data_IF_933976832172
#
_entry.id   IF_933976832172
#
_cell.length_a   1.000
_cell.length_b   1.000
_cell.length_c   1.000
_cell.angle_alpha   90.00
_cell.angle_beta   90.00
_cell.angle_gamma   90.00
#
_symmetry.space_group_name_H-M   'P 1'
#
loop_
_entity.id
_entity.type
_entity.pdbx_description
1 polymer ?
#
# COMPACT_ATOMS: atom_id res chain seq x y z
N UNK A 1 2.58 10.72 -4.60
CA UNK A 1 2.26 9.17 -4.96
C UNK A 1 4.30 8.93 -5.01
N UNK A 2 4.23 8.17 -3.96
CA UNK A 2 5.82 7.24 -4.12
C UNK A 2 5.89 6.49 -5.22
N UNK A 3 4.91 5.55 -5.75
CA UNK A 3 4.84 4.91 -7.54
C UNK A 3 5.20 5.81 -8.54
N UNK A 4 4.95 7.13 -8.27
CA UNK A 4 5.09 7.84 -9.69
C UNK A 4 6.62 8.87 -9.11
N UNK A 5 7.46 9.10 -8.29
CA UNK A 5 8.36 9.09 -8.24
C UNK A 5 9.39 7.95 -8.32
N UNK A 6 9.36 6.32 -8.00
CA UNK A 6 9.83 5.86 -8.49
C UNK A 6 9.56 5.37 -10.09
N UNK A 7 8.72 5.43 -10.22
CA UNK A 7 8.36 5.57 -11.84
C UNK A 7 8.90 6.27 -12.91
N UNK A 8 9.02 7.73 -12.67
CA UNK A 8 9.69 8.75 -13.01
C UNK A 8 11.36 8.44 -13.40
N UNK A 9 11.69 7.95 -12.47
CA UNK A 9 13.32 7.73 -12.38
C UNK A 9 13.78 6.51 -12.99
N UNK A 10 12.93 5.58 -12.59
CA UNK A 10 13.82 3.65 -12.92
C UNK A 10 12.36 3.41 -14.18
N UNK A 11 11.33 4.22 -14.08
CA UNK A 11 10.35 3.13 -15.02
C UNK A 11 9.59 1.86 -13.95
N UNK A 12 8.69 1.93 -13.52
CA UNK A 12 7.30 0.94 -13.34
C UNK A 12 6.70 0.37 -14.31
N UNK A 13 7.13 -1.27 -14.65
CA UNK A 13 6.06 -2.14 -15.84
C UNK A 13 5.06 -2.55 -14.91
N UNK A 14 5.52 -3.22 -14.18
CA UNK A 14 4.14 -3.87 -12.95
C UNK A 14 4.35 -3.83 -11.99
N UNK A 15 3.71 -3.73 -11.09
CA UNK A 15 3.73 -4.04 -9.30
C UNK A 15 2.86 -4.44 -8.43
N UNK A 16 2.88 -4.60 -7.39
CA UNK A 16 1.88 -5.52 -6.52
C UNK A 16 1.76 -4.65 -5.35
N UNK A 17 0.53 -3.84 -4.88
CA UNK A 17 1.09 -2.94 -3.74
C UNK A 17 -0.40 -3.99 -2.54
N UNK A 18 0.73 -4.03 -1.70
CA UNK A 18 -0.22 -4.94 -0.32
C UNK A 18 -0.29 -3.49 1.09
N UNK A 19 -1.92 -3.51 1.23
CA UNK A 19 -1.69 -2.56 2.33
C UNK A 19 -2.18 -3.32 3.72
N UNK A 20 -1.46 -3.44 4.54
CA UNK A 20 -2.12 -3.93 5.72
C UNK A 20 -2.26 -2.75 6.85
N UNK A 21 -3.95 -2.52 7.21
CA UNK A 21 -4.26 -1.54 8.08
C UNK A 21 -5.03 -2.24 9.53
N UNK A 22 -5.28 -1.40 10.15
CA UNK A 22 -5.35 -1.59 11.47
C UNK A 22 -7.50 -1.29 11.20
N UNK A 23 -8.03 -2.39 12.25
CA UNK A 23 -9.20 -2.10 12.52
C UNK A 23 -9.83 -0.67 12.29
N UNK A 24 -10.54 -0.65 11.70
CA UNK A 24 -11.73 0.55 11.61
C UNK A 24 -13.14 0.32 12.00
N UNK A 25 -14.05 1.58 12.11
CA UNK A 25 -14.77 1.76 12.70
C UNK A 25 -16.22 0.69 12.25
N UNK A 26 -15.97 0.49 10.89
CA UNK A 26 -16.81 -0.53 10.20
C UNK A 26 -16.43 -1.69 10.43
N UNK A 27 -15.26 -2.55 10.93
CA UNK A 27 -14.80 -3.52 11.07
C UNK A 27 -15.83 -4.20 12.44
N UNK A 28 -16.35 -5.43 12.34
CA UNK A 28 -16.74 -6.06 13.39
C UNK A 28 -16.30 -6.52 14.05
N UNK A 29 -16.57 -6.75 15.59
CA UNK A 29 -15.37 -7.35 17.33
C UNK A 29 -16.11 -8.69 16.79
N UNK A 30 -17.43 -9.17 16.41
CA UNK A 30 -17.65 -10.26 16.50
C UNK A 30 -18.47 -10.60 15.32
N UNK A 31 -18.40 -12.61 14.72
CA UNK A 31 -18.99 -12.59 13.77
C UNK A 31 -20.37 -12.62 13.17
N UNK A 32 -20.82 -11.88 12.64
CA UNK A 32 -21.92 -12.10 11.85
C UNK A 32 -22.85 -12.21 10.28
N UNK A 33 -23.27 -11.81 10.49
CA UNK A 33 -24.28 -12.40 8.55
C UNK A 33 -23.62 -10.61 7.76
N UNK A 34 -22.97 -11.17 6.65
CA UNK A 34 -22.09 -10.12 6.03
C UNK A 34 -23.61 -10.20 4.36
N UNK A 35 -23.52 -9.13 4.13
CA UNK A 35 -24.88 -9.14 2.71
C UNK A 35 -23.80 -9.53 1.20
N UNK A 36 -22.47 -8.67 1.76
CA UNK A 36 -21.59 -8.68 0.56
C UNK A 36 -20.53 -9.56 0.36
N UNK A 37 -19.84 -9.30 1.89
CA UNK A 37 -18.11 -10.89 1.29
C UNK A 37 -18.28 -11.14 2.65
N UNK A 38 -17.80 -12.49 3.03
CA UNK A 38 -17.86 -13.97 3.55
C UNK A 38 -17.00 -12.76 4.42
N UNK A 39 -15.77 -12.71 4.22
CA UNK A 39 -15.06 -12.26 5.39
C UNK A 39 -15.12 -10.68 5.88
N UNK A 40 -15.87 -10.25 5.31
CA UNK A 40 -16.81 -9.22 6.43
C UNK A 40 -17.57 -9.52 7.22
N UNK A 41 -18.00 -10.78 7.09
CA UNK A 41 -18.55 -11.89 8.37
C UNK A 41 -18.00 -11.77 9.24
N UNK A 42 -16.55 -11.64 9.64
CA UNK A 42 -15.91 -12.73 10.56
C UNK A 42 -14.90 -10.96 11.91
N UNK A 43 -15.10 -11.70 13.03
CA UNK A 43 -15.05 -10.61 13.86
C UNK A 43 -13.47 -10.37 13.89
N UNK A 44 -12.66 -9.39 13.43
CA UNK A 44 -11.32 -8.75 13.23
C UNK A 44 -10.22 -9.05 14.38
N UNK A 45 -11.16 -8.90 15.89
CA UNK A 45 -10.03 -9.01 17.04
C UNK A 45 -8.79 -9.80 17.56
N UNK A 46 -9.33 -11.40 16.50
CA UNK A 46 -8.13 -12.23 16.87
C UNK A 46 -7.70 -12.94 15.60
N UNK A 47 -7.86 -12.49 14.53
CA UNK A 47 -7.65 -12.77 13.11
C UNK A 47 -7.17 -11.99 12.00
N UNK A 48 -6.66 -11.81 11.39
CA UNK A 48 -6.14 -11.59 10.18
C UNK A 48 -7.20 -11.51 9.06
N UNK A 49 -7.41 -10.49 8.31
CA UNK A 49 -8.60 -10.68 7.08
C UNK A 49 -8.27 -10.57 5.69
N UNK A 50 -8.11 -10.79 4.87
CA UNK A 50 -8.03 -10.53 3.78
C UNK A 50 -9.26 -9.88 3.22
N UNK A 51 -8.91 -8.85 2.73
CA UNK A 51 -9.71 -7.61 1.75
C UNK A 51 -9.13 -7.32 0.16
N UNK A 52 -10.18 -7.08 -0.71
CA UNK A 52 -9.76 -6.71 -1.73
C UNK A 52 -9.21 -4.53 -1.65
N UNK A 53 -8.73 -4.13 -2.51
CA UNK A 53 -8.46 -2.77 -2.07
C UNK A 53 -8.71 -2.54 -3.39
N UNK A 54 -9.13 -1.06 -3.86
CA UNK A 54 -9.24 -0.47 -4.93
C UNK A 54 -8.44 0.79 -5.39
N UNK A 55 -7.48 1.29 -4.45
CA UNK A 55 -6.42 1.65 -4.17
C UNK A 55 -5.56 1.75 -5.79
N UNK A 56 -4.88 0.49 -6.00
CA UNK A 56 -4.19 0.57 -6.74
C UNK A 56 -4.80 0.91 -8.51
N UNK A 57 -6.51 0.24 -8.40
CA UNK A 57 -6.89 0.77 -9.95
C UNK A 57 -7.27 2.13 -9.61
N UNK A 58 -7.52 2.68 -8.73
CA UNK A 58 -7.68 4.30 -8.38
C UNK A 58 -6.40 4.99 -8.66
N UNK A 59 -4.98 4.71 -8.20
CA UNK A 59 -3.79 5.49 -8.72
C UNK A 59 -3.55 5.28 -10.58
N UNK A 60 -4.08 3.88 -11.00
CA UNK A 60 -3.93 3.67 -12.29
C UNK A 60 -5.06 4.71 -13.13
N UNK A 61 -6.46 5.01 -11.99
CA UNK A 61 -7.20 6.30 -13.29
C UNK A 61 -6.55 7.85 -13.04
N UNK A 62 -6.25 7.49 -11.60
CA UNK A 62 -5.44 9.15 -11.40
C UNK A 62 -3.99 9.62 -12.35
N UNK A 63 -3.22 8.71 -12.34
CA UNK A 63 -2.20 8.81 -13.20
C UNK A 63 -2.25 7.20 -14.55
N UNK A 64 -2.16 8.02 -15.42
CA UNK A 64 -2.89 7.30 -16.71
C UNK A 64 -1.45 6.25 -17.00
N UNK A 65 -0.33 6.05 -16.64
CA UNK A 65 0.53 5.59 -17.30
C UNK A 65 0.86 4.51 -16.19
N UNK A 66 0.03 4.71 -15.12
CA UNK A 66 -0.06 3.00 -14.18
C UNK A 66 -1.09 2.52 -14.46
N UNK A 67 -2.35 3.23 -15.54
CA UNK A 67 -3.71 2.18 -16.06
C UNK A 67 -3.14 0.91 -16.10
N UNK A 68 -3.79 -0.71 -15.36
CA UNK A 68 -3.57 -1.61 -15.69
C UNK A 68 -1.99 -2.31 -15.37
N UNK A 69 -1.30 -1.47 -14.88
CA UNK A 69 0.12 -2.00 -14.08
C UNK A 69 0.24 -2.59 -13.08
N UNK A 70 -0.49 -1.62 -11.91
CA UNK A 70 -0.64 -1.73 -10.66
C UNK A 70 -2.28 -2.59 -10.10
N UNK A 71 -1.66 -3.49 -9.20
CA UNK A 71 -2.72 -4.29 -8.79
C UNK A 71 -2.14 -4.65 -7.04
N UNK A 72 -3.63 -4.85 -6.30
CA UNK A 72 -3.61 -4.27 -4.82
C UNK A 72 -3.97 -5.51 -3.88
N UNK A 73 -4.05 -5.96 -2.90
CA UNK A 73 -4.96 -6.74 -1.82
C UNK A 73 -4.29 -5.95 -0.32
N UNK A 74 -5.41 -6.20 0.32
CA UNK A 74 -4.96 -5.44 1.79
C UNK A 74 -5.34 -6.35 2.84
N UNK A 75 -4.98 -6.33 4.13
CA UNK A 75 -4.85 -7.11 4.93
C UNK A 75 -5.69 -6.04 6.24
N UNK A 76 -6.95 -6.81 7.16
CA UNK A 76 -7.18 -6.07 8.10
C UNK A 76 -6.67 -6.78 9.32
N UNK A 77 -5.69 -6.05 9.91
CA UNK A 77 -5.05 -6.93 11.01
C UNK A 77 -5.61 -5.85 12.66
N UNK A 78 -5.60 -7.02 13.77
CA UNK A 78 -6.05 -6.78 14.82
C UNK A 78 -4.88 -5.70 15.63
N UNK A 79 -5.14 -4.54 15.06
CA UNK A 79 -3.93 -3.63 15.63
C UNK A 79 -5.26 -2.37 15.51
N UNK A 80 -5.17 -1.13 16.69
CA UNK A 80 -6.08 0.11 16.89
C UNK A 80 -5.60 1.06 16.03
N UNK A 81 -4.61 1.63 15.50
CA UNK A 81 -4.35 2.42 14.49
C UNK A 81 -2.63 2.01 13.96
N UNK A 82 -2.84 3.02 12.77
CA UNK A 82 -1.56 2.73 11.64
C UNK A 82 -2.02 1.59 10.70
N UNK A 83 -0.87 2.01 9.69
CA UNK A 83 -1.53 1.56 8.35
C UNK A 83 -0.18 1.59 7.92
N UNK A 84 0.44 0.31 7.06
CA UNK A 84 1.41 -0.09 5.77
C UNK A 84 1.02 -0.17 4.80
N UNK A 85 1.96 0.09 3.51
CA UNK A 85 1.70 -0.22 2.90
C UNK A 85 3.30 -0.74 1.84
N UNK A 86 3.54 -1.71 0.76
CA UNK A 86 4.13 -2.74 0.66
C UNK A 86 3.90 -3.06 -0.59
N UNK A 87 5.10 -1.74 -1.59
CA UNK A 87 4.92 -2.00 -3.19
C UNK A 87 5.96 -2.56 -3.72
N UNK A 88 5.83 -3.99 -4.38
CA UNK A 88 6.58 -4.98 -4.79
C UNK A 88 6.31 -3.94 -6.26
N UNK A 89 7.79 -4.03 -6.53
CA UNK A 89 7.08 -3.55 -8.24
C UNK A 89 8.65 -3.86 -9.41
N UNK A 90 8.47 -4.18 -11.01
CA UNK A 90 9.26 -4.78 -11.66
C UNK A 90 9.59 -3.47 -12.52
N UNK A 91 10.77 -2.70 -12.37
CA UNK A 91 11.43 -1.52 -13.22
C UNK A 91 12.13 -2.14 -14.32
N UNK A 92 11.97 -1.29 -14.87
CA UNK A 92 12.52 -0.80 -16.49
C UNK A 92 13.87 -1.25 -16.16
N UNK A 93 14.70 -0.23 -15.65
CA UNK A 93 15.89 -0.02 -15.55
C UNK A 93 16.24 -0.77 -14.14
N UNK A 94 17.24 -1.24 -14.65
CA UNK A 94 18.26 -1.84 -13.34
C UNK A 94 18.53 -0.91 -12.17
N UNK A 95 18.09 -0.51 -11.28
CA UNK A 95 18.75 0.24 -9.75
C UNK A 95 19.14 -0.51 -8.59
N UNK A 96 20.06 0.29 -7.84
CA UNK A 96 20.61 -0.47 -7.13
C UNK A 96 19.96 0.36 -5.67
N UNK A 97 19.45 -0.66 -4.54
CA UNK A 97 19.00 -0.43 -3.43
C UNK A 97 19.36 1.23 -2.74
N UNK A 98 20.85 1.48 -2.99
CA UNK A 98 20.93 2.91 -2.30
C UNK A 98 20.74 3.63 -3.02
N UNK A 99 20.29 3.66 -4.49
CA UNK A 99 19.80 4.90 -5.30
C UNK A 99 18.23 4.53 -5.35
N UNK A 100 17.67 3.96 -5.02
CA UNK A 100 16.29 3.94 -4.74
C UNK A 100 15.98 4.78 -3.42
N UNK A 101 16.95 4.39 -2.15
CA UNK A 101 16.98 5.28 -0.89
C UNK A 101 16.97 6.65 -1.27
N UNK A 102 17.86 7.29 -2.07
CA UNK A 102 18.21 8.61 -2.38
C UNK A 102 17.10 9.15 -3.03
N UNK A 103 16.26 8.52 -3.82
CA UNK A 103 14.90 8.86 -4.71
C UNK A 103 13.93 9.15 -3.80
N UNK A 104 13.55 7.88 -2.81
CA UNK A 104 12.66 7.87 -2.12
C UNK A 104 12.97 9.04 -1.08
N UNK A 105 14.25 9.22 -0.46
CA UNK A 105 14.68 10.55 0.58
C UNK A 105 14.24 12.12 0.15
N UNK A 106 14.61 11.83 -1.16
CA UNK A 106 14.43 13.34 -1.67
C UNK A 106 12.92 13.70 -1.97
N UNK A 107 12.16 13.02 -2.16
CA UNK A 107 10.77 12.44 -2.46
C UNK A 107 9.83 13.03 -1.28
N UNK A 108 10.26 13.06 0.11
CA UNK A 108 10.45 13.70 1.41
C UNK A 108 10.21 14.91 1.97
N UNK A 109 11.69 15.22 1.35
CA UNK A 109 12.38 16.29 1.16
C UNK A 109 11.32 17.72 0.42
N UNK A 110 10.50 17.30 -0.36
CA UNK A 110 9.96 18.27 -1.21
C UNK A 110 8.27 18.47 -0.26
N UNK A 111 7.48 19.27 -1.31
CA UNK A 111 6.28 19.61 -0.89
C UNK A 111 5.70 18.59 -0.18
N UNK A 112 4.92 18.28 1.40
CA UNK A 112 4.52 17.59 1.85
C UNK A 112 3.38 16.43 1.31
N UNK A 113 3.82 15.71 1.05
CA UNK A 113 2.69 14.56 0.93
C UNK A 113 2.55 13.91 2.02
N UNK A 114 1.32 14.38 2.60
CA UNK A 114 0.77 14.26 4.08
C UNK A 114 1.37 12.53 4.63
N UNK A 115 1.61 12.66 3.59
CA UNK A 115 1.72 10.57 4.44
C UNK A 115 3.00 9.93 4.31
N UNK A 116 4.05 9.68 3.78
CA UNK A 116 4.85 9.13 4.12
C UNK A 116 5.92 9.84 5.01
N UNK A 117 6.04 8.48 6.10
CA UNK A 117 7.26 8.93 7.10
C UNK A 117 8.17 7.74 7.24
N UNK A 118 9.60 7.78 6.83
CA UNK A 118 10.52 6.79 6.84
C UNK A 118 10.84 6.40 8.45
N UNK A 119 10.80 5.42 9.03
CA UNK A 119 11.58 5.40 10.06
C UNK A 119 12.95 4.50 9.88
N UNK A 120 14.34 4.96 9.53
CA UNK A 120 14.92 4.29 9.11
C UNK A 120 16.01 3.43 10.09
N UNK A 121 15.15 2.26 10.39
CA UNK A 121 15.49 1.16 11.12
C UNK A 121 14.84 0.01 10.80
N UNK A 122 15.89 -1.23 9.56
CA UNK A 122 15.26 -2.32 8.96
C UNK A 122 14.00 -1.96 8.30
N UNK A 123 13.95 -2.03 6.75
CA UNK A 123 13.30 -2.76 5.87
C UNK A 123 11.86 -2.26 6.15
N UNK A 124 11.19 -1.66 7.04
CA UNK A 124 9.90 -1.76 6.78
C UNK A 124 9.38 -0.04 6.43
N UNK A 125 8.46 -0.17 5.41
CA UNK A 125 7.72 0.95 4.84
C UNK A 125 7.03 1.49 5.31
N UNK A 126 6.60 2.68 6.21
CA UNK A 126 5.76 3.17 7.07
C UNK A 126 4.44 3.47 6.12
#
# INVERSE_FOLDING_TARGET
SLDKHIHDNFGIVEGLMITVYAITATTRTMDGTSKELYCDSCGVAQITIPVSTSIAETVGKVISVFNGKLTGIAFCVPMHNLSVMVLSCHLEKAAKYDDIKKVVNQALEGPPIVHLGLHQGTGCLL
#
